data_IF_830813304870
#
_entry.id   IF_830813304870
#
_cell.length_a   1.000
_cell.length_b   1.000
_cell.length_c   1.000
_cell.angle_alpha   90.00
_cell.angle_beta   90.00
_cell.angle_gamma   90.00
#
_symmetry.space_group_name_H-M   'P 1'
#
loop_
_entity.id
_entity.type
_entity.pdbx_description
1 polymer ?
#
# COMPACT_ATOMS: atom_id res chain seq x y z
N UNK A 1 -15.67 -14.96 15.98
CA UNK A 1 -14.62 -13.97 16.24
C UNK A 1 -13.13 -14.10 15.37
N UNK A 2 -13.13 -13.26 14.38
CA UNK A 2 -12.13 -13.27 12.90
C UNK A 2 -11.04 -12.93 14.12
N UNK A 3 -9.82 -13.70 14.03
CA UNK A 3 -8.69 -13.08 14.75
C UNK A 3 -8.13 -11.70 14.44
N UNK A 4 -7.37 -11.02 15.13
CA UNK A 4 -6.92 -9.89 14.98
C UNK A 4 -5.97 -9.55 14.13
N UNK A 5 -6.61 -9.61 12.55
CA UNK A 5 -5.24 -9.55 11.38
C UNK A 5 -4.48 -8.46 11.87
N UNK A 6 -3.41 -8.43 11.84
CA UNK A 6 -2.33 -6.86 11.75
C UNK A 6 -3.02 -6.28 10.41
N UNK A 7 -3.65 -4.72 10.67
CA UNK A 7 -4.18 -3.97 10.17
C UNK A 7 -3.12 -3.31 9.41
N UNK A 8 -2.86 -3.17 7.90
CA UNK A 8 -1.67 -1.99 7.44
C UNK A 8 -2.67 -1.06 6.38
N UNK A 9 -2.03 0.29 6.83
CA UNK A 9 -2.31 1.18 5.69
C UNK A 9 -1.64 0.88 3.95
N UNK A 10 -2.52 0.29 3.20
CA UNK A 10 -2.49 0.19 1.50
C UNK A 10 -2.75 1.79 1.53
N UNK A 11 -1.70 2.27 0.21
CA UNK A 11 -1.66 3.80 -0.30
C UNK A 11 -1.22 3.33 -1.76
N UNK A 12 -1.66 4.44 -2.40
CA UNK A 12 -1.24 4.37 -4.29
C UNK A 12 -0.75 5.84 -4.23
N UNK A 13 0.73 6.52 -4.61
CA UNK A 13 1.00 8.15 -4.84
C UNK A 13 1.26 8.40 -6.02
N UNK A 14 1.30 9.04 -6.62
CA UNK A 14 1.39 9.70 -8.03
C UNK A 14 2.88 9.71 -8.07
N UNK A 15 3.81 9.28 -9.24
CA UNK A 15 4.54 9.04 -9.45
C UNK A 15 5.66 10.15 -9.43
N UNK A 16 4.62 11.36 -10.10
CA UNK A 16 5.35 12.91 -10.38
C UNK A 16 5.38 13.70 -9.44
N UNK A 17 4.60 13.52 -8.96
CA UNK A 17 3.93 14.65 -7.47
C UNK A 17 4.12 13.80 -6.51
N UNK A 18 4.16 12.56 -5.95
CA UNK A 18 4.48 12.14 -4.54
C UNK A 18 3.22 12.36 -3.62
N UNK A 19 1.42 12.51 -4.46
CA UNK A 19 0.69 12.91 -3.99
C UNK A 19 0.20 12.01 -3.51
N UNK A 20 -0.79 11.59 -2.64
CA UNK A 20 -1.65 10.65 -2.23
C UNK A 20 -2.84 10.48 -3.66
N UNK A 21 -2.70 9.74 -4.28
CA UNK A 21 -3.88 8.91 -4.80
C UNK A 21 -5.61 8.29 -4.09
N UNK A 22 -4.79 7.44 -3.54
CA UNK A 22 -6.00 6.50 -2.88
C UNK A 22 -5.36 5.91 -1.24
N UNK A 23 -6.21 5.43 -0.13
CA UNK A 23 -5.58 4.73 0.61
C UNK A 23 -6.67 3.74 1.06
N UNK A 24 -6.39 2.85 1.93
CA UNK A 24 -6.95 2.12 3.02
C UNK A 24 -6.29 1.25 3.88
N UNK A 25 -7.37 1.05 4.88
CA UNK A 25 -6.46 0.49 6.20
C UNK A 25 -7.25 -1.08 6.15
N UNK A 26 -6.69 -2.40 5.94
CA UNK A 26 -7.03 -3.86 5.84
C UNK A 26 -5.86 -4.53 6.29
N UNK A 27 -6.05 -5.93 5.67
CA UNK A 27 -5.15 -7.10 5.80
C UNK A 27 -3.84 -6.97 4.69
N UNK A 28 -3.20 -8.23 4.13
CA UNK A 28 -2.17 -8.07 3.72
C UNK A 28 -3.03 -9.07 2.14
N UNK A 29 -3.80 -9.23 2.08
CA UNK A 29 -4.76 -10.10 0.97
C UNK A 29 -5.61 -9.11 0.27
N UNK A 30 -5.98 -10.13 -1.16
CA UNK A 30 -6.38 -9.74 -2.16
C UNK A 30 -7.92 -8.50 -2.27
N UNK A 31 -8.02 -8.93 -0.92
CA UNK A 31 -9.52 -8.61 -0.68
C UNK A 31 -9.02 -6.57 -0.31
N UNK A 32 -8.19 -6.27 0.04
CA UNK A 32 -7.92 -4.92 0.69
C UNK A 32 -7.23 -4.12 -0.43
N UNK A 33 -6.36 -5.27 -1.49
CA UNK A 33 -5.50 -4.61 -2.42
C UNK A 33 -6.75 -4.14 -3.94
N UNK A 34 -7.97 -5.02 -4.24
CA UNK A 34 -9.05 -4.80 -4.90
C UNK A 34 -9.72 -3.78 -4.54
N UNK A 35 -10.02 -3.24 -2.97
CA UNK A 35 -10.37 -1.97 -2.19
C UNK A 35 -9.85 -0.97 -2.37
N UNK A 36 -8.35 -0.86 -2.18
CA UNK A 36 -7.21 0.02 -2.86
C UNK A 36 -7.98 0.62 -4.15
N UNK A 37 -7.68 -0.46 -4.96
CA UNK A 37 -7.64 0.08 -6.99
C UNK A 37 -9.20 0.34 -7.24
N UNK A 38 -10.23 0.09 -6.44
CA UNK A 38 -11.12 0.99 -6.46
C UNK A 38 -11.50 2.29 -6.53
N UNK A 39 -10.54 2.08 -5.42
CA UNK A 39 -10.15 3.90 -4.71
C UNK A 39 -9.50 4.46 -5.80
N UNK A 40 -8.85 4.16 -6.47
CA UNK A 40 -7.52 4.42 -7.45
C UNK A 40 -9.03 5.68 -8.39
N UNK A 41 -8.67 6.95 -8.91
CA UNK A 41 -9.52 7.70 -9.34
C UNK A 41 -8.84 7.44 -10.85
N UNK A 42 -10.25 7.53 -11.64
CA UNK A 42 -10.40 6.75 -13.16
C UNK A 42 -9.15 8.32 -14.05
N UNK A 43 -9.03 8.88 -13.61
CA UNK A 43 -7.92 9.92 -14.50
C UNK A 43 -6.50 8.85 -14.21
N UNK A 44 -6.27 8.23 -13.11
CA UNK A 44 -5.10 7.51 -12.72
C UNK A 44 -5.14 5.81 -13.92
N UNK A 45 -6.67 5.10 -13.73
CA UNK A 45 -6.62 4.16 -14.18
C UNK A 45 -6.21 3.38 -15.70
N UNK A 46 -5.27 4.28 -16.48
CA UNK A 46 -4.17 3.84 -17.81
C UNK A 46 -3.33 4.48 -17.13
N UNK A 47 -2.75 4.68 -16.17
CA UNK A 47 -1.35 4.98 -15.89
C UNK A 47 -0.40 3.58 -15.32
N UNK A 48 0.85 3.53 -15.68
CA UNK A 48 1.39 2.28 -15.20
C UNK A 48 1.45 2.46 -13.60
N UNK A 49 1.51 1.16 -13.28
CA UNK A 49 1.70 0.92 -11.77
C UNK A 49 2.61 0.13 -11.66
N UNK A 50 3.50 0.26 -10.85
CA UNK A 50 4.90 0.06 -10.16
C UNK A 50 4.62 -0.28 -8.58
N UNK A 51 4.81 -1.73 -8.38
CA UNK A 51 5.02 -2.29 -7.06
C UNK A 51 6.25 -2.90 -6.81
N UNK A 52 5.90 -3.81 -5.53
CA UNK A 52 6.96 -4.82 -5.54
C UNK A 52 6.17 -6.30 -6.09
N UNK A 53 6.73 -7.01 -5.56
CA UNK A 53 6.54 -8.57 -6.10
C UNK A 53 5.77 -9.52 -5.53
N UNK A 54 4.60 -8.70 -4.79
CA UNK A 54 3.29 -9.12 -3.67
C UNK A 54 2.10 -10.08 -4.81
N UNK A 55 1.94 -11.30 -4.67
CA UNK A 55 1.03 -11.50 -5.46
C UNK A 55 0.12 -10.77 -5.39
N UNK A 56 -0.93 -10.41 -4.55
CA UNK A 56 -2.03 -9.39 -4.57
C UNK A 56 -2.13 -8.47 -5.73
N UNK A 57 -0.97 -7.64 -5.82
CA UNK A 57 -0.96 -6.76 -6.89
C UNK A 57 -1.24 -7.69 -8.20
N UNK A 58 -0.08 -8.69 -8.39
CA UNK A 58 -0.54 -9.44 -9.53
C UNK A 58 -2.15 -9.87 -10.03
N UNK A 59 -2.80 -10.24 -8.98
CA UNK A 59 -4.03 -10.50 -8.99
C UNK A 59 -4.98 -9.18 -9.54
N UNK A 60 -4.32 -8.34 -9.13
CA UNK A 60 -5.54 -7.36 -9.07
C UNK A 60 -5.17 -6.27 -10.07
N UNK A 61 -4.23 -5.89 -10.22
CA UNK A 61 -3.77 -5.10 -11.09
C UNK A 61 -3.67 -5.31 -12.94
N UNK A 62 -4.29 -4.90 -14.11
CA UNK A 62 -4.07 -5.53 -15.28
C UNK A 62 -2.82 -5.57 -15.24
N UNK A 63 -1.93 -6.91 -15.91
CA UNK A 63 -1.07 -6.85 -16.35
C UNK A 63 -0.32 -6.28 -17.69
N UNK A 64 -0.80 -5.48 -18.60
CA UNK A 64 -0.24 -4.46 -19.09
C UNK A 64 -0.28 -3.19 -18.55
N UNK A 65 -0.69 -2.60 -17.40
CA UNK A 65 -0.03 -1.55 -15.98
C UNK A 65 0.71 -2.13 -15.39
N UNK A 66 0.75 -3.36 -14.70
CA UNK A 66 1.55 -4.07 -13.79
C UNK A 66 3.20 -3.62 -13.79
N UNK A 67 4.26 -3.17 -13.47
CA UNK A 67 5.39 -3.19 -13.63
C UNK A 67 6.21 -3.39 -12.03
N UNK A 68 6.29 -4.56 -12.08
CA UNK A 68 6.78 -5.18 -10.95
C UNK A 68 8.41 -4.90 -11.26
N UNK A 69 8.28 -3.42 -9.61
CA UNK A 69 9.94 -3.40 -9.82
C UNK A 69 10.43 -4.15 -8.82
N UNK A 70 12.29 -4.04 -8.59
CA UNK A 70 12.85 -4.24 -7.88
C UNK A 70 13.46 -3.08 -7.58
N UNK A 71 14.12 -3.22 -6.08
CA UNK A 71 14.49 -1.96 -5.18
C UNK A 71 15.17 -1.24 -5.63
N UNK A 72 16.09 -1.47 -6.67
CA UNK A 72 17.34 -0.91 -7.28
C UNK A 72 16.45 -0.24 -8.33
N UNK A 73 15.32 0.53 -8.75
CA UNK A 73 14.56 1.32 -9.90
C UNK A 73 14.47 2.66 -8.91
N UNK A 74 14.46 2.58 -8.34
CA UNK A 74 14.49 4.47 -7.26
C UNK A 74 13.01 4.55 -7.42
N UNK A 75 12.16 4.07 -7.80
CA UNK A 75 10.68 4.22 -8.34
C UNK A 75 9.78 4.05 -7.09
N UNK A 76 10.35 2.86 -5.98
CA UNK A 76 9.79 2.37 -5.46
C UNK A 76 10.28 3.49 -3.73
N UNK A 77 11.53 4.30 -3.64
CA UNK A 77 12.44 4.52 -2.30
C UNK A 77 11.78 5.52 -2.10
N UNK A 78 10.47 6.53 -2.46
CA UNK A 78 9.62 7.59 -2.04
C UNK A 78 8.45 6.55 -1.09
N UNK A 79 8.00 4.99 -1.78
CA UNK A 79 6.85 4.55 -1.22
C UNK A 79 8.06 4.09 0.10
N UNK A 80 9.06 3.22 0.09
CA UNK A 80 9.58 2.89 1.37
C UNK A 80 10.41 3.58 2.18
N UNK A 81 10.32 5.04 1.71
CA UNK A 81 10.64 6.27 2.42
C UNK A 81 9.30 6.58 3.24
N UNK A 82 8.49 6.65 2.76
CA UNK A 82 6.67 6.80 3.63
C UNK A 82 6.66 6.07 4.68
N UNK A 83 6.57 4.88 4.34
CA UNK A 83 6.82 3.82 5.41
C UNK A 83 7.39 3.57 6.54
N UNK A 84 8.83 3.99 6.02
CA UNK A 84 9.31 4.24 7.37
C UNK A 84 9.07 5.46 8.06
N UNK A 85 8.53 6.29 7.64
CA UNK A 85 8.03 7.42 8.08
C UNK A 85 6.82 7.53 9.16
N UNK A 86 5.74 6.47 8.83
CA UNK A 86 4.75 6.09 9.37
C UNK A 86 4.99 5.11 10.42
N UNK A 87 6.12 4.15 9.95
CA UNK A 87 6.37 3.59 11.35
C UNK A 87 7.34 4.21 12.64
N UNK A 88 8.26 4.90 12.17
CA UNK A 88 8.48 5.91 13.20
C UNK A 88 7.68 6.95 14.22
N UNK A 89 6.65 7.48 13.24
CA UNK A 89 5.40 8.27 14.00
C UNK A 89 4.45 7.81 14.03
N UNK A 90 3.80 6.84 13.81
CA UNK A 90 3.08 5.61 14.47
C UNK A 90 3.08 4.50 15.04
N UNK A 91 3.17 4.54 16.31
CA UNK A 91 3.38 3.33 17.07
C UNK A 91 2.55 2.15 16.67
N UNK A 92 1.38 2.62 16.14
CA UNK A 92 0.45 1.42 15.89
C UNK A 92 0.68 0.76 14.63
N UNK A 93 1.10 1.11 13.88
CA UNK A 93 2.18 0.31 12.50
C UNK A 93 3.88 -0.14 12.53
N UNK A 94 3.93 0.07 13.51
CA UNK A 94 5.07 -0.73 14.23
C UNK A 94 4.86 -2.27 14.61
N UNK A 95 6.10 -3.30 13.91
CA UNK A 95 6.01 -4.52 14.24
C UNK A 95 5.79 -4.48 15.68
N UNK A 96 5.19 -5.58 16.12
CA UNK A 96 4.37 -5.71 17.64
C UNK A 96 5.36 -5.65 18.67
N UNK A 97 5.99 -4.67 18.85
CA UNK A 97 6.42 -4.43 20.50
C UNK A 97 5.53 -4.24 21.46
N UNK A 98 6.46 -4.20 22.94
CA UNK A 98 5.30 -4.33 24.32
C UNK A 98 4.14 -3.26 24.11
N UNK A 99 3.77 -2.02 22.83
CA UNK A 99 3.06 -0.56 22.94
C UNK A 99 2.61 -0.83 21.32
N UNK A 100 1.17 -1.37 21.55
CA UNK A 100 0.30 -1.50 20.65
C UNK A 100 -1.21 -0.94 20.82
N UNK A 101 -1.68 0.20 19.60
CA UNK A 101 -3.14 0.69 19.78
C UNK A 101 -3.98 -0.57 19.43
N UNK A 102 -5.22 -0.78 19.85
CA UNK A 102 -6.63 -1.22 19.26
C UNK A 102 -7.75 -0.27 19.11
N UNK A 103 -7.52 0.61 18.67
CA UNK A 103 -9.17 1.77 18.37
C UNK A 103 -8.61 1.84 16.82
N UNK A 104 -9.95 1.45 16.51
CA UNK A 104 -10.34 2.22 14.65
C UNK A 104 -10.94 3.48 15.16
N UNK A 105 -10.54 4.97 14.26
CA UNK A 105 -11.40 6.22 13.93
C UNK A 105 -11.35 5.93 12.68
#
# INVERSE_FOLDING_TARGET
>A
MIPLAEKLLWFALCSQTLQFVASVIGGRGIATCKLLWRNIPDSFNKGLCFTDFWEAYQAVIPEQQHQAVDKQSGLTAHVERFNNTIRQRLARFVRKSLSFSKSDH
#
